data_IF_864238720651
#
_entry.id   IF_864238720651
#
_cell.length_a   1.000
_cell.length_b   1.000
_cell.length_c   1.000
_cell.angle_alpha   90.00
_cell.angle_beta   90.00
_cell.angle_gamma   90.00
#
_symmetry.space_group_name_H-M   'P 1'
#
loop_
_entity.id
_entity.type
_entity.pdbx_description
1 polymer ?
#
# COMPACT_ATOMS: atom_id res chain seq x y z
N UNK A 1 -17.72 12.16 11.35
CA UNK A 1 -17.04 12.24 9.92
C UNK A 1 -15.84 12.67 10.17
N UNK A 2 -14.78 11.73 9.14
CA UNK A 2 -13.74 12.40 9.14
C UNK A 2 -13.43 13.65 8.47
N UNK A 3 -12.95 14.47 8.91
CA UNK A 3 -12.51 15.84 7.86
C UNK A 3 -11.79 15.33 6.51
N UNK A 4 -12.21 15.99 5.58
CA UNK A 4 -11.17 15.69 4.61
C UNK A 4 -10.51 16.76 3.80
N UNK A 5 -9.80 16.99 3.31
CA UNK A 5 -9.17 18.20 2.75
C UNK A 5 -8.36 17.81 1.41
N UNK A 6 -8.61 19.03 0.57
CA UNK A 6 -8.60 19.10 -0.86
C UNK A 6 -7.27 19.31 -1.40
N UNK A 7 -6.45 18.96 -2.02
CA UNK A 7 -4.84 18.69 -2.47
C UNK A 7 -4.97 19.05 -3.95
N UNK A 8 -3.93 19.66 -4.46
CA UNK A 8 -4.30 20.32 -5.89
C UNK A 8 -2.43 19.64 -6.17
N UNK A 9 -2.22 18.64 -7.24
CA UNK A 9 -1.22 18.30 -7.94
C UNK A 9 -0.62 18.88 -9.20
N UNK A 10 0.48 19.55 -9.48
CA UNK A 10 0.80 19.99 -10.61
C UNK A 10 1.82 18.94 -11.30
N UNK A 11 1.18 18.29 -12.61
CA UNK A 11 1.88 17.54 -13.32
C UNK A 11 2.20 18.00 -14.87
N UNK A 12 3.26 17.66 -15.17
CA UNK A 12 3.34 17.74 -16.87
C UNK A 12 2.46 16.48 -17.46
N UNK A 13 1.97 17.71 -18.57
CA UNK A 13 0.89 16.48 -19.66
C UNK A 13 1.12 15.36 -19.76
N UNK A 14 2.09 14.92 -20.26
CA UNK A 14 2.82 13.33 -20.54
C UNK A 14 2.71 12.39 -19.57
N UNK A 15 2.77 12.92 -18.23
CA UNK A 15 2.75 11.91 -16.72
C UNK A 15 1.07 11.89 -16.56
N UNK A 16 0.69 12.82 -16.81
CA UNK A 16 -1.14 12.99 -16.40
C UNK A 16 -1.77 11.93 -17.49
N UNK A 17 -1.41 11.83 -18.85
CA UNK A 17 -1.75 11.40 -19.56
C UNK A 17 -1.16 9.54 -19.43
N UNK A 18 -0.27 9.30 -18.56
CA UNK A 18 -0.25 8.01 -18.58
C UNK A 18 -0.65 7.52 -16.89
N UNK A 19 -0.79 8.32 -16.19
CA UNK A 19 -1.88 8.31 -15.23
C UNK A 19 -3.61 8.18 -15.67
N UNK A 20 -3.86 9.03 -16.43
CA UNK A 20 -5.31 8.83 -17.02
C UNK A 20 -5.52 7.30 -17.73
N UNK A 21 -4.48 6.60 -18.33
CA UNK A 21 -4.52 5.62 -18.81
C UNK A 21 -4.45 4.37 -18.38
N UNK A 22 -3.67 4.46 -17.03
CA UNK A 22 -3.54 3.76 -15.65
C UNK A 22 -5.09 3.16 -14.99
N UNK A 23 -5.58 4.54 -14.65
CA UNK A 23 -7.24 4.80 -14.10
C UNK A 23 -8.58 4.00 -15.37
N UNK A 24 -7.96 4.59 -16.46
CA UNK A 24 -8.89 3.74 -17.12
C UNK A 24 -8.95 2.54 -17.32
N UNK A 25 -7.40 1.99 -17.48
CA UNK A 25 -6.97 0.50 -17.41
C UNK A 25 -7.86 -0.43 -15.94
N UNK A 26 -7.63 0.23 -14.98
CA UNK A 26 -8.11 -0.36 -13.56
C UNK A 26 -10.10 0.10 -13.42
N UNK A 27 -10.37 0.79 -14.29
CA UNK A 27 -12.05 0.82 -14.52
C UNK A 27 -12.01 2.45 -13.45
N UNK A 28 -11.61 3.04 -13.11
CA UNK A 28 -11.22 3.63 -11.81
C UNK A 28 -10.87 5.75 -12.21
N UNK A 29 -11.76 6.12 -11.83
CA UNK A 29 -11.96 7.69 -11.79
C UNK A 29 -10.31 8.26 -11.78
N UNK A 30 -9.72 8.87 -11.95
CA UNK A 30 -8.04 9.71 -11.81
C UNK A 30 -7.96 9.47 -10.28
N UNK A 31 -8.86 10.70 -9.91
CA UNK A 31 -8.95 10.94 -8.63
C UNK A 31 -8.35 10.13 -7.49
N UNK A 32 -9.63 8.79 -7.96
CA UNK A 32 -9.16 7.48 -7.14
C UNK A 32 -8.09 7.04 -7.16
N UNK A 33 -7.23 6.56 -8.46
CA UNK A 33 -6.22 5.96 -8.46
C UNK A 33 -5.21 7.02 -8.26
N UNK A 34 -5.20 8.25 -8.35
CA UNK A 34 -4.06 8.77 -7.60
C UNK A 34 -4.34 9.11 -5.89
N UNK A 35 -5.79 8.97 -5.54
CA UNK A 35 -5.60 8.83 -4.15
C UNK A 35 -5.01 7.25 -3.46
N UNK A 36 -5.13 6.35 -4.24
CA UNK A 36 -5.21 4.98 -3.67
C UNK A 36 -3.35 5.00 -4.34
N UNK A 37 -2.60 5.62 -5.38
CA UNK A 37 -1.39 5.21 -5.55
C UNK A 37 -0.69 6.12 -4.19
N UNK A 38 -1.19 7.30 -3.82
CA UNK A 38 -0.42 8.62 -2.90
C UNK A 38 -0.56 7.06 -1.51
N UNK A 39 -2.16 6.85 -0.93
CA UNK A 39 -2.30 5.81 0.33
C UNK A 39 -0.92 4.55 -0.05
N UNK A 40 -1.56 3.72 -1.09
CA UNK A 40 -0.30 2.99 -1.02
C UNK A 40 0.90 3.02 -0.45
N UNK A 41 1.72 3.90 -0.47
CA UNK A 41 3.09 4.67 -0.90
C UNK A 41 3.45 4.92 1.02
N UNK A 42 2.29 5.67 1.96
CA UNK A 42 2.59 5.81 3.09
C UNK A 42 2.25 4.17 3.95
N UNK A 43 1.13 3.07 3.38
CA UNK A 43 0.83 2.07 3.63
C UNK A 43 2.39 0.88 3.45
N UNK A 44 2.70 1.36 2.75
CA UNK A 44 4.14 0.34 2.26
C UNK A 44 5.34 0.89 3.13
N UNK A 45 5.67 2.00 3.56
CA UNK A 45 6.63 2.65 4.49
C UNK A 45 5.82 2.26 6.33
N UNK A 46 4.81 2.71 6.21
CA UNK A 46 3.91 2.18 7.71
C UNK A 46 4.30 0.46 7.75
N UNK A 47 3.84 -0.48 6.81
CA UNK A 47 4.34 -1.71 6.76
C UNK A 47 5.86 -2.74 7.18
N UNK A 48 6.75 -1.69 6.10
CA UNK A 48 8.41 -1.71 6.29
C UNK A 48 8.43 -1.71 7.78
N UNK A 49 8.13 -0.73 8.37
CA UNK A 49 8.80 0.52 9.49
C UNK A 49 7.95 -1.01 10.55
N UNK A 50 6.68 -1.39 10.62
CA UNK A 50 6.33 -3.16 11.59
C UNK A 50 6.79 -3.85 11.35
N UNK A 51 7.19 -4.22 9.92
CA UNK A 51 8.16 -5.33 10.03
C UNK A 51 9.72 -5.70 10.24
N UNK A 52 10.47 -4.34 10.39
CA UNK A 52 11.67 -4.11 10.93
C UNK A 52 11.40 -3.94 12.68
N UNK A 53 10.43 -3.60 13.18
CA UNK A 53 10.15 -4.00 14.68
C UNK A 53 10.38 -4.99 14.83
N UNK A 54 8.93 -6.05 13.91
CA UNK A 54 8.61 -7.20 14.39
C UNK A 54 10.25 -8.01 14.52
N UNK A 55 10.69 -7.76 13.04
CA UNK A 55 12.13 -8.54 12.97
C UNK A 55 13.54 -8.05 14.30
N UNK A 56 13.37 -6.99 14.67
CA UNK A 56 14.20 -6.64 15.67
C UNK A 56 13.50 -7.01 17.38
N UNK A 57 12.06 -7.16 17.45
CA UNK A 57 11.93 -7.91 18.50
C UNK A 57 11.70 -9.34 18.53
N UNK A 58 11.82 -10.44 17.83
CA UNK A 58 12.03 -11.62 17.20
C UNK A 58 13.28 -11.94 17.60
N UNK A 59 14.72 -11.12 17.63
CA UNK A 59 15.67 -11.36 17.92
C UNK A 59 16.34 -12.58 17.56
N UNK A 60 16.25 -12.76 16.16
CA UNK A 60 16.32 -13.31 15.09
C UNK A 60 15.78 -15.04 14.78
N UNK A 61 14.62 -15.46 16.21
CA UNK A 61 13.62 -16.31 15.95
C UNK A 61 12.61 -16.45 14.71
N UNK A 62 12.89 -17.82 14.67
CA UNK A 62 12.12 -17.97 13.18
C UNK A 62 10.98 -18.95 13.57
N UNK A 63 9.47 -18.85 12.72
CA UNK A 63 8.64 -19.95 12.84
C UNK A 63 8.43 -20.95 11.67
N UNK A 64 8.83 -21.84 11.82
CA UNK A 64 8.31 -23.02 10.97
C UNK A 64 7.11 -22.70 9.84
N UNK A 65 7.09 -23.79 8.29
CA UNK A 65 5.98 -23.57 7.85
C UNK A 65 4.28 -24.34 8.58
N UNK A 66 4.71 -25.22 9.25
CA UNK A 66 4.01 -26.14 10.12
C UNK A 66 2.98 -25.07 10.90
N UNK A 67 3.75 -24.58 12.01
CA UNK A 67 3.26 -23.37 12.62
C UNK A 67 2.19 -22.66 11.91
N UNK A 68 2.93 -21.85 10.86
CA UNK A 68 2.30 -21.20 10.09
C UNK A 68 0.78 -21.97 10.20
N UNK A 69 1.01 -22.74 8.74
CA UNK A 69 0.13 -23.47 8.67
C UNK A 69 -0.97 -23.86 9.81
N UNK A 70 -0.36 -24.01 10.91
CA UNK A 70 -1.86 -23.97 12.27
C UNK A 70 -2.11 -23.01 12.76
N UNK A 71 -1.47 -21.77 12.93
CA UNK A 71 -1.75 -20.79 12.99
C UNK A 71 -3.12 -19.87 11.49
N UNK A 72 -2.96 -20.18 10.52
CA UNK A 72 -3.57 -19.49 9.72
C UNK A 72 -4.95 -21.22 9.21
N UNK A 73 -5.02 -21.97 10.13
CA UNK A 73 -5.90 -22.94 9.94
C UNK A 73 -6.01 -24.19 8.78
N UNK A 74 -4.62 -23.82 8.44
CA UNK A 74 -4.29 -24.43 6.87
C UNK A 74 -4.19 -25.89 7.13
N UNK A 75 -4.60 -27.17 7.55
CA UNK A 75 -4.38 -28.47 7.22
C UNK A 75 -3.83 -28.63 5.89
#
# INVERSE_FOLDING_TARGET
MAETVVTSLRLKKDHYQQVKKMADCHGISIAKYMREAVLERLEDEADYHDAMANLNASHGETVSRDEIRQCLGMH
#
